data_IF_865244260569
#
_entry.id   IF_865244260569
#
_cell.length_a   1.000
_cell.length_b   1.000
_cell.length_c   1.000
_cell.angle_alpha   90.00
_cell.angle_beta   90.00
_cell.angle_gamma   90.00
#
_symmetry.space_group_name_H-M   'P 1'
#
loop_
_entity.id
_entity.type
_entity.pdbx_description
1 polymer ?
#
# COMPACT_ATOMS: atom_id res chain seq x y z
N UNK A 1 -17.20 -10.66 11.65
CA UNK A 1 -17.12 -9.08 10.69
C UNK A 1 -15.10 -9.10 11.15
N UNK A 2 -14.95 -8.42 12.25
CA UNK A 2 -13.97 -7.71 12.73
C UNK A 2 -12.55 -8.26 12.13
N UNK A 3 -12.41 -9.51 11.62
CA UNK A 3 -10.73 -10.38 11.09
C UNK A 3 -11.35 -9.88 9.65
N UNK A 4 -12.24 -10.11 8.81
CA UNK A 4 -12.52 -10.16 7.58
C UNK A 4 -11.91 -8.38 6.98
N UNK A 5 -12.48 -7.37 7.96
CA UNK A 5 -12.50 -5.85 7.72
C UNK A 5 -10.83 -5.58 7.44
N UNK A 6 -10.46 -6.11 8.00
CA UNK A 6 -8.72 -5.75 8.39
C UNK A 6 -7.95 -6.35 6.54
N UNK A 7 -8.74 -7.48 6.28
CA UNK A 7 -7.52 -7.66 4.99
C UNK A 7 -7.90 -7.30 3.78
N UNK A 8 -9.25 -6.71 3.66
CA UNK A 8 -9.74 -6.05 2.90
C UNK A 8 -9.80 -4.58 2.78
N UNK A 9 -9.21 -4.03 4.08
CA UNK A 9 -8.61 -2.47 4.48
C UNK A 9 -7.13 -2.31 3.97
N UNK A 10 -6.81 -3.65 4.17
CA UNK A 10 -4.89 -3.53 3.72
C UNK A 10 -4.55 -4.39 2.36
N UNK A 11 -5.78 -4.46 1.42
CA UNK A 11 -5.06 -5.17 0.21
C UNK A 11 -4.60 -4.10 -1.09
N UNK A 12 -4.59 -2.98 -0.15
CA UNK A 12 -4.36 -1.82 -1.62
C UNK A 12 -3.76 -0.58 -1.02
N UNK A 13 -2.62 -0.85 -1.10
CA UNK A 13 -1.32 0.59 -0.92
C UNK A 13 -0.10 -0.18 -1.53
N UNK A 14 0.17 -0.14 -2.38
CA UNK A 14 1.47 -1.09 -3.61
C UNK A 14 2.09 0.25 -3.93
N UNK A 15 1.18 1.48 -4.35
CA UNK A 15 2.44 2.52 -4.68
C UNK A 15 3.15 3.57 -4.35
N UNK A 16 4.57 3.18 -4.11
CA UNK A 16 5.98 3.89 -3.98
C UNK A 16 6.91 3.20 -4.32
N UNK A 17 7.07 2.26 -4.47
CA UNK A 17 8.25 1.77 -4.29
C UNK A 17 8.79 0.11 -5.09
N UNK A 18 8.12 -0.61 -5.88
CA UNK A 18 8.51 -2.02 -6.59
C UNK A 18 9.57 -1.71 -7.89
N UNK A 19 9.18 -0.58 -8.34
CA UNK A 19 10.15 -0.90 -9.38
C UNK A 19 11.94 -0.61 -9.00
N UNK A 20 11.87 -0.30 -7.95
CA UNK A 20 13.32 -0.06 -7.25
C UNK A 20 14.22 -1.29 -7.13
N UNK A 21 13.49 -2.09 -7.15
CA UNK A 21 14.48 -3.54 -6.66
C UNK A 21 14.45 -3.83 -8.27
N UNK A 22 13.74 -3.75 -9.14
CA UNK A 22 14.69 -3.61 -10.60
C UNK A 22 15.30 -3.03 -10.85
N UNK A 23 15.22 -1.75 -11.03
CA UNK A 23 16.07 -0.66 -11.07
C UNK A 23 17.47 -0.85 -10.38
N UNK A 24 17.51 -0.80 -9.15
CA UNK A 24 18.54 -1.11 -8.18
C UNK A 24 19.18 -2.16 -8.65
N UNK A 25 18.86 -3.40 -8.92
CA UNK A 25 19.76 -5.09 -9.21
C UNK A 25 19.78 -4.83 -10.29
N UNK A 26 19.33 -4.24 -11.35
CA UNK A 26 19.36 -4.08 -13.07
C UNK A 26 20.68 -3.47 -13.10
N UNK A 27 20.74 -1.71 -12.03
CA UNK A 27 21.77 -0.86 -12.20
C UNK A 27 23.19 -1.24 -11.63
N UNK A 28 23.20 -2.37 -10.81
CA UNK A 28 24.31 -3.02 -9.65
C UNK A 28 24.67 -4.26 -10.91
N UNK A 29 24.19 -4.11 -11.75
CA UNK A 29 24.74 -5.15 -13.12
C UNK A 29 25.31 -4.70 -14.53
N UNK A 30 24.21 -3.50 -14.50
CA UNK A 30 24.83 -2.87 -15.86
C UNK A 30 25.86 -1.53 -15.88
N UNK A 31 26.03 -0.37 -14.47
CA UNK A 31 26.58 0.35 -14.71
C UNK A 31 28.05 0.38 -14.26
N UNK A 32 29.08 -0.71 -14.01
CA UNK A 32 30.04 -0.74 -12.76
C UNK A 32 30.17 -2.32 -12.40
N UNK A 33 30.07 -3.34 -13.02
CA UNK A 33 29.80 -4.38 -12.13
C UNK A 33 30.00 -4.66 -10.61
N UNK A 34 28.96 -4.99 -10.12
CA UNK A 34 28.75 -6.44 -8.45
C UNK A 34 28.77 -7.39 -9.34
N UNK A 35 29.62 -8.17 -9.90
CA UNK A 35 29.65 -9.33 -10.05
C UNK A 35 29.52 -9.77 -8.68
N UNK A 36 27.98 -10.38 -8.19
CA UNK A 36 27.54 -10.94 -7.61
C UNK A 36 28.05 -12.37 -8.17
N UNK A 37 28.91 -12.60 -8.46
CA UNK A 37 29.57 -14.05 -8.28
C UNK A 37 29.08 -15.06 -6.95
N UNK A 38 29.03 -16.11 -7.00
CA UNK A 38 29.17 -16.82 -5.78
C UNK A 38 30.52 -16.70 -5.33
N UNK A 39 31.03 -15.65 -5.43
CA UNK A 39 32.52 -14.68 -4.99
C UNK A 39 32.17 -13.97 -3.58
N UNK A 40 30.90 -13.69 -3.47
CA UNK A 40 30.25 -13.17 -2.19
C UNK A 40 30.22 -13.78 -1.01
N UNK A 41 30.42 -14.78 -1.12
CA UNK A 41 30.41 -15.89 -0.06
C UNK A 41 32.33 -16.62 0.43
N UNK A 42 32.72 -15.96 -0.60
CA UNK A 42 34.19 -15.90 -0.21
C UNK A 42 34.78 -14.84 0.14
N UNK A 43 34.54 -13.44 0.16
CA UNK A 43 35.01 -12.20 0.79
C UNK A 43 34.08 -11.67 1.64
N UNK A 44 34.60 -11.23 2.96
CA UNK A 44 33.87 -10.27 3.80
C UNK A 44 32.68 -9.81 3.48
N UNK A 45 31.39 -9.96 3.42
CA UNK A 45 30.74 -8.71 3.26
C UNK A 45 30.61 -7.10 3.72
N UNK A 46 31.03 -6.18 2.80
CA UNK A 46 31.21 -4.62 3.27
C UNK A 46 29.60 -4.24 3.77
N UNK A 47 29.26 -4.08 4.47
CA UNK A 47 28.18 -3.44 4.73
C UNK A 47 28.05 -2.02 4.43
N UNK A 48 29.36 -1.34 4.87
CA UNK A 48 29.17 0.12 4.80
C UNK A 48 29.62 0.26 3.01
N UNK A 49 30.03 -0.25 2.50
CA UNK A 49 30.24 -0.24 1.20
C UNK A 49 28.47 -0.39 0.61
N UNK A 50 27.95 -1.57 0.69
CA UNK A 50 26.62 -1.73 0.09
C UNK A 50 25.65 -0.93 0.80
N UNK A 51 25.27 -0.32 2.19
CA UNK A 51 24.91 0.79 2.43
C UNK A 51 25.00 1.89 1.60
N UNK A 52 25.89 2.36 1.24
CA UNK A 52 26.81 3.59 0.73
C UNK A 52 25.95 3.74 -1.17
N UNK A 53 26.13 2.21 -1.50
CA UNK A 53 25.85 2.15 -2.84
C UNK A 53 24.39 2.04 -3.19
N UNK A 54 23.76 1.28 -2.25
CA UNK A 54 22.38 1.25 -2.06
C UNK A 54 21.05 2.34 -2.22
N UNK A 55 21.91 2.93 -1.65
CA UNK A 55 21.62 4.64 -1.09
C UNK A 55 21.91 5.44 -2.05
N UNK A 56 22.80 5.42 -2.63
CA UNK A 56 23.08 5.81 -3.82
C UNK A 56 22.24 5.74 -5.06
N UNK A 57 21.74 4.53 -5.20
CA UNK A 57 20.89 4.13 -6.53
C UNK A 57 19.78 4.68 -6.19
N UNK A 58 18.70 4.52 -4.61
CA UNK A 58 17.54 4.99 -4.66
C UNK A 58 17.26 6.28 -4.61
N UNK A 59 18.37 7.29 -4.58
CA UNK A 59 18.47 8.33 -5.01
C UNK A 59 18.52 9.03 -6.02
N UNK A 60 19.03 8.00 -6.76
CA UNK A 60 19.06 8.13 -8.45
C UNK A 60 17.89 8.88 -9.10
N UNK A 61 18.40 10.01 -9.70
CA UNK A 61 16.82 10.13 -10.98
C UNK A 61 16.80 9.12 -12.01
N UNK A 62 17.70 8.40 -12.80
CA UNK A 62 17.32 7.33 -13.74
C UNK A 62 17.30 5.90 -12.62
N UNK A 63 16.68 5.54 -11.53
CA UNK A 63 15.98 4.70 -10.82
C UNK A 63 14.74 4.96 -10.58
N UNK A 64 14.58 6.70 -10.51
CA UNK A 64 13.28 6.67 -10.20
C UNK A 64 12.87 6.75 -11.80
N UNK A 65 13.05 7.22 -12.70
CA UNK A 65 12.62 7.26 -13.82
C UNK A 65 12.49 5.85 -14.62
N UNK A 66 13.43 5.13 -14.37
CA UNK A 66 13.43 3.59 -14.76
C UNK A 66 11.84 3.14 -14.52
N UNK A 67 11.70 3.19 -13.10
CA UNK A 67 10.82 2.64 -12.25
C UNK A 67 9.44 3.11 -13.05
N UNK A 68 9.20 4.42 -13.02
CA UNK A 68 8.06 5.04 -13.91
C UNK A 68 7.84 4.45 -15.35
N UNK A 69 8.57 3.89 -16.03
CA UNK A 69 8.24 3.61 -17.25
C UNK A 69 7.85 2.48 -17.78
N UNK A 70 7.33 2.06 -16.23
CA UNK A 70 6.92 0.06 -16.48
C UNK A 70 5.35 0.69 -16.15
N UNK A 71 4.65 1.63 -15.88
CA UNK A 71 3.31 1.62 -15.44
C UNK A 71 2.95 2.85 -16.65
N UNK A 72 3.51 2.91 -18.00
CA UNK A 72 2.64 3.57 -18.96
C UNK A 72 1.93 4.75 -18.41
N UNK A 73 2.42 5.78 -17.65
CA UNK A 73 1.60 7.06 -17.07
C UNK A 73 1.73 8.00 -17.98
N UNK A 74 0.33 8.44 -18.21
CA UNK A 74 0.03 9.87 -18.89
C UNK A 74 0.83 11.13 -18.04
N UNK A 75 1.41 12.06 -19.36
CA UNK A 75 2.29 13.18 -18.76
C UNK A 75 1.75 13.93 -17.74
N UNK A 76 0.47 13.64 -17.60
CA UNK A 76 0.30 14.65 -16.47
C UNK A 76 0.09 13.69 -14.66
N UNK A 77 0.15 12.43 -15.02
CA UNK A 77 0.40 11.88 -14.26
C UNK A 77 2.02 11.43 -13.53
N UNK A 78 2.83 11.01 -14.46
CA UNK A 78 4.09 10.69 -14.41
C UNK A 78 5.17 12.18 -13.59
N UNK A 79 4.27 13.22 -13.71
CA UNK A 79 4.96 14.27 -12.97
C UNK A 79 4.49 14.35 -11.70
N UNK A 80 3.45 13.75 -11.16
CA UNK A 80 2.70 13.34 -9.32
C UNK A 80 4.08 12.03 -9.23
N UNK A 81 3.79 11.47 -9.87
CA UNK A 81 4.49 10.09 -9.37
C UNK A 81 5.96 10.33 -8.72
N UNK A 82 6.52 11.18 -10.47
CA UNK A 82 7.97 11.36 -10.18
C UNK A 82 8.43 12.00 -8.97
N UNK A 83 7.95 13.13 -8.45
CA UNK A 83 7.63 14.38 -7.44
C UNK A 83 7.47 13.12 -6.44
N UNK A 84 6.39 12.56 -6.22
CA UNK A 84 6.60 11.80 -5.13
C UNK A 84 7.45 10.64 -4.47
N UNK A 85 7.75 9.91 -5.87
CA UNK A 85 9.17 9.24 -6.04
C UNK A 85 10.57 9.60 -5.20
N UNK A 86 10.59 11.15 -5.75
CA UNK A 86 11.76 11.93 -5.04
C UNK A 86 11.81 12.58 -4.06
N UNK A 87 10.60 12.74 -3.69
CA UNK A 87 10.51 12.90 -1.92
C UNK A 87 10.30 12.09 -0.88
N UNK A 88 10.30 10.84 -1.60
CA UNK A 88 9.79 9.71 -0.30
C UNK A 88 11.72 9.24 -0.42
N UNK A 89 12.15 8.66 -1.56
CA UNK A 89 13.79 8.17 -1.95
C UNK A 89 14.41 9.43 -1.19
N UNK A 90 14.38 10.95 -1.97
CA UNK A 90 15.14 12.30 -0.65
C UNK A 90 15.30 11.92 0.76
N UNK A 91 14.61 11.09 1.16
CA UNK A 91 14.29 11.30 2.99
C UNK A 91 15.27 10.28 3.20
N UNK A 92 16.33 11.18 4.00
CA UNK A 92 17.40 9.86 4.78
C UNK A 92 16.65 8.78 5.37
N UNK A 93 15.51 8.95 6.57
CA UNK A 93 15.24 8.13 7.32
C UNK A 93 14.68 6.85 6.71
N UNK A 94 13.58 7.55 5.59
CA UNK A 94 13.01 6.19 4.79
C UNK A 94 13.85 5.11 4.10
N UNK A 95 15.35 5.95 3.42
CA UNK A 95 16.35 4.87 2.99
C UNK A 95 17.29 4.52 3.87
N UNK A 96 17.68 5.28 5.15
CA UNK A 96 18.24 4.22 6.64
C UNK A 96 17.80 3.34 6.92
N UNK A 97 16.14 3.31 6.79
CA UNK A 97 15.29 2.06 7.25
C UNK A 97 15.19 1.08 6.22
N UNK A 98 14.71 1.17 4.78
CA UNK A 98 14.84 0.28 4.10
C UNK A 98 15.87 -0.55 3.48
N UNK A 99 17.34 0.37 3.94
CA UNK A 99 18.49 -0.32 3.68
C UNK A 99 18.87 -1.18 4.87
N UNK A 100 18.50 -1.02 5.84
CA UNK A 100 18.80 -1.83 7.32
C UNK A 100 17.94 -2.87 6.46
N UNK A 101 16.78 -2.79 6.60
CA UNK A 101 15.63 -3.90 6.06
C UNK A 101 15.89 -4.78 5.12
N UNK A 102 16.63 -3.88 3.79
CA UNK A 102 17.29 -5.37 2.86
C UNK A 102 18.48 -5.73 3.47
N UNK A 103 19.41 -5.31 3.95
CA UNK A 103 20.78 -5.84 4.82
C UNK A 103 20.33 -6.65 5.61
N UNK A 104 18.91 -6.96 6.61
CA UNK A 104 18.70 -8.11 7.41
C UNK A 104 18.09 -9.19 6.67
N UNK A 105 17.45 -9.00 5.43
CA UNK A 105 16.81 -10.57 4.33
C UNK A 105 18.03 -10.56 3.23
N UNK A 106 19.39 -10.26 3.27
CA UNK A 106 19.99 -10.56 2.15
C UNK A 106 20.31 -11.98 2.66
N UNK A 107 20.36 -12.56 4.07
CA UNK A 107 20.72 -14.12 4.18
C UNK A 107 20.10 -14.98 3.67
N UNK A 108 19.00 -14.54 3.58
CA UNK A 108 17.71 -14.94 2.79
C UNK A 108 17.37 -15.23 1.26
N UNK A 109 17.91 -14.57 0.51
CA UNK A 109 17.79 -14.49 -0.56
C UNK A 109 18.80 -15.41 -1.69
N UNK A 110 18.10 -15.97 -2.06
CA UNK A 110 18.86 -16.95 -2.84
C UNK A 110 19.33 -15.95 -4.56
N UNK A 111 20.59 -15.24 -4.05
CA UNK A 111 21.12 -14.31 -5.37
C UNK A 111 21.60 -15.56 -6.61
N UNK A 112 21.78 -16.62 -6.28
CA UNK A 112 22.04 -17.60 -7.49
C UNK A 112 20.81 -17.33 -8.85
N UNK A 113 19.84 -17.45 -8.34
CA UNK A 113 18.76 -17.20 -9.34
C UNK A 113 17.98 -16.05 -9.18
N UNK A 114 18.64 -14.63 -10.34
CA UNK A 114 18.55 -13.57 -10.82
C UNK A 114 16.49 -13.87 -10.75
N UNK A 115 16.15 -14.58 -11.70
CA UNK A 115 14.67 -14.33 -11.64
C UNK A 115 13.75 -14.07 -10.19
N UNK A 116 14.19 -15.25 -9.60
CA UNK A 116 13.61 -15.50 -7.90
C UNK A 116 13.84 -14.68 -7.21
N UNK A 117 15.42 -14.27 -7.09
CA UNK A 117 15.93 -12.66 -6.22
C UNK A 117 14.86 -11.39 -6.46
N UNK A 118 14.47 -11.33 -7.87
CA UNK A 118 14.32 -10.40 -8.54
C UNK A 118 12.49 -10.22 -8.25
N UNK A 119 11.54 -11.75 -8.23
CA UNK A 119 10.64 -11.20 -7.85
C UNK A 119 10.42 -11.39 -6.23
N UNK A 120 11.20 -12.17 -5.51
CA UNK A 120 11.24 -11.76 -3.93
C UNK A 120 11.21 -10.30 -3.79
N UNK A 121 12.28 -9.73 -3.94
CA UNK A 121 12.38 -8.38 -4.12
C UNK A 121 11.47 -7.53 -4.08
N UNK A 122 10.49 -7.68 -5.19
CA UNK A 122 9.39 -6.79 -6.13
C UNK A 122 8.06 -7.10 -4.84
N UNK A 123 7.99 -8.55 -4.29
CA UNK A 123 7.22 -8.85 -3.27
C UNK A 123 7.10 -8.18 -1.90
N UNK A 124 8.73 -8.03 -1.22
CA UNK A 124 9.13 -7.91 0.01
C UNK A 124 9.12 -6.47 -0.27
N UNK A 125 9.56 -5.41 -1.38
CA UNK A 125 9.24 -4.34 -1.13
C UNK A 125 8.12 -3.76 -0.99
N UNK A 126 7.12 -3.90 -1.87
CA UNK A 126 6.06 -4.24 -1.71
C UNK A 126 5.28 -3.93 -0.50
N UNK A 127 5.21 -5.17 0.60
CA UNK A 127 5.31 -5.59 1.54
C UNK A 127 5.16 -4.79 2.33
N UNK A 128 6.90 -4.34 2.55
CA UNK A 128 7.45 -3.08 3.49
C UNK A 128 6.45 -2.22 3.53
N UNK A 129 6.68 -1.85 2.18
CA UNK A 129 6.00 -0.21 1.81
C UNK A 129 4.31 0.21 2.34
N UNK A 130 3.89 -0.90 1.87
CA UNK A 130 2.59 -1.35 2.51
C UNK A 130 2.04 -0.81 3.90
N UNK A 131 3.46 -2.22 4.24
CA UNK A 131 3.19 -2.27 6.22
C UNK A 131 3.85 -1.07 6.47
N UNK A 132 4.60 0.02 6.70
CA UNK A 132 4.78 1.36 7.19
C UNK A 132 3.60 2.09 7.03
N UNK A 133 3.39 2.16 5.54
CA UNK A 133 2.01 2.70 5.36
C UNK A 133 1.12 2.74 6.28
N UNK A 134 0.48 1.43 6.54
CA UNK A 134 -0.62 0.95 7.34
C UNK A 134 -0.35 1.38 8.32
N UNK A 135 0.43 0.77 8.77
CA UNK A 135 0.92 0.93 10.45
C UNK A 135 0.97 2.77 10.86
N UNK A 136 1.40 3.51 9.98
CA UNK A 136 1.47 5.02 9.76
C UNK A 136 0.54 5.84 9.76
N UNK A 137 -0.84 5.24 8.91
CA UNK A 137 -1.99 5.82 8.67
C UNK A 137 -2.91 6.14 10.02
N UNK A 138 -2.47 5.16 11.57
CA UNK A 138 -2.79 5.47 12.46
C UNK A 138 -2.33 6.48 13.80
N UNK A 139 -1.20 7.09 13.16
CA UNK A 139 -0.16 7.84 13.91
C UNK A 139 -0.85 9.40 12.95
N UNK A 140 -1.60 9.15 12.00
CA UNK A 140 -1.71 10.64 11.03
C UNK A 140 -3.34 10.56 11.81
N UNK A 141 -3.83 12.58 11.19
CA UNK A 141 -4.82 12.72 11.49
C UNK A 141 -6.20 12.19 10.62
N UNK A 142 -7.12 12.02 11.10
CA UNK A 142 -8.51 11.06 10.13
C UNK A 142 -8.47 11.58 8.83
N UNK A 143 -8.32 13.00 8.22
CA UNK A 143 -8.17 13.47 7.38
C UNK A 143 -7.43 12.35 6.12
N UNK A 144 -6.26 12.18 6.92
CA UNK A 144 -5.57 11.41 5.75
C UNK A 144 -5.75 10.14 5.67
N UNK A 145 -6.30 9.96 6.78
CA UNK A 145 -6.97 8.14 6.47
C UNK A 145 -7.89 8.32 5.92
N UNK A 146 -9.12 9.46 5.88
CA UNK A 146 -9.95 9.27 5.05
C UNK A 146 -9.78 9.63 3.36
N UNK A 147 -8.55 10.30 3.26
CA UNK A 147 -8.07 10.47 1.76
C UNK A 147 -7.82 8.58 1.39
N UNK A 148 -7.14 7.97 1.87
CA UNK A 148 -6.90 6.85 1.92
C UNK A 148 -7.91 5.99 1.32
N UNK A 149 -9.11 5.93 2.46
CA UNK A 149 -10.07 5.14 2.44
C UNK A 149 -11.50 5.82 1.18
N UNK A 150 -11.22 7.30 1.05
CA UNK A 150 -11.66 7.12 -0.47
C UNK A 150 -11.16 6.78 -1.76
N UNK A 151 -9.53 6.43 -1.87
CA UNK A 151 -9.16 5.98 -2.99
C UNK A 151 -9.18 4.65 -2.79
N UNK A 152 -9.25 3.63 -2.17
CA UNK A 152 -9.49 2.65 -1.43
C UNK A 152 -11.20 2.20 -1.99
N UNK A 153 -11.92 2.95 -1.36
CA UNK A 153 -13.55 2.71 -2.22
C UNK A 153 -13.65 3.17 -3.08
N UNK A 154 -12.80 3.74 -4.03
CA UNK A 154 -13.19 4.31 -5.50
C UNK A 154 -12.74 3.34 -6.04
N UNK A 155 -11.48 2.43 -5.54
CA UNK A 155 -10.79 1.03 -6.51
C UNK A 155 -11.83 0.27 -6.26
N UNK A 156 -12.19 -0.54 -5.52
CA UNK A 156 -13.37 -1.18 -5.13
C UNK A 156 -14.47 -1.11 -6.25
N UNK A 157 -14.90 -0.03 -6.00
CA UNK A 157 -15.82 0.55 -6.82
C UNK A 157 -15.94 0.42 -8.47
N UNK A 158 -14.16 0.31 -8.81
CA UNK A 158 -14.44 0.82 -9.88
C UNK A 158 -13.30 -0.48 -11.04
N UNK A 159 -13.01 -1.66 -10.01
CA UNK A 159 -11.84 -2.67 -10.95
C UNK A 159 -12.89 -3.36 -11.37
N UNK A 160 -12.45 -4.23 -11.78
CA UNK A 160 -13.12 -5.39 -12.71
C UNK A 160 -13.79 -6.64 -11.01
N UNK A 161 -14.83 -7.05 -11.16
CA UNK A 161 -15.12 -7.64 -10.46
C UNK A 161 -14.49 -9.00 -9.47
N UNK A 162 -13.59 -9.67 -10.52
CA UNK A 162 -12.77 -11.08 -10.37
C UNK A 162 -11.51 -10.56 -9.60
N UNK A 163 -10.64 -9.04 -10.01
CA UNK A 163 -9.47 -8.41 -9.25
C UNK A 163 -9.74 -7.96 -8.37
N UNK A 164 -11.55 -6.85 -8.09
CA UNK A 164 -11.38 -6.46 -6.85
C UNK A 164 -11.63 -7.99 -6.03
N UNK A 165 -12.27 -9.37 -5.79
CA UNK A 165 -12.30 -10.20 -4.88
C UNK A 165 -10.78 -10.63 -4.49
N UNK A 166 -10.12 -10.90 -5.67
CA UNK A 166 -8.77 -11.46 -5.42
C UNK A 166 -7.87 -10.54 -4.34
N UNK A 167 -8.20 -9.38 -4.76
CA UNK A 167 -7.93 -8.02 -3.86
C UNK A 167 -8.50 -8.39 -2.32
N UNK A 168 -9.92 -8.39 -2.14
CA UNK A 168 -10.11 -8.61 -0.71
C UNK A 168 -9.87 -9.82 -0.07
N UNK A 169 -9.21 -10.64 -1.19
CA UNK A 169 -8.69 -12.34 -0.24
C UNK A 169 -7.21 -12.51 0.06
N UNK A 170 -6.46 -10.81 -0.74
CA UNK A 170 -4.91 -11.00 -1.29
C UNK A 170 -4.56 -11.98 -1.39
N UNK A 171 -5.06 -12.62 -2.94
CA UNK A 171 -4.75 -13.42 -3.58
C UNK A 171 -3.88 -12.49 -4.79
N UNK A 172 -4.20 -11.32 -4.90
CA UNK A 172 -3.49 -10.24 -5.93
C UNK A 172 -1.73 -10.95 -5.92
N UNK A 173 -0.92 -11.05 -7.08
CA UNK A 173 0.17 -11.04 -6.96
C UNK A 173 1.14 -9.71 -6.61
N UNK A 174 1.96 -9.19 -6.13
CA UNK A 174 2.56 -7.71 -6.24
C UNK A 174 2.29 -7.28 -7.04
N UNK A 175 2.65 -7.27 -8.20
CA UNK A 175 2.66 -6.56 -9.64
C UNK A 175 1.15 -6.48 -9.89
N UNK A 176 0.12 -7.06 -9.43
CA UNK A 176 -0.93 -7.15 -10.01
C UNK A 176 -1.91 -6.00 -9.36
N UNK A 177 -1.56 -6.32 -8.12
CA UNK A 177 -2.15 -5.09 -6.96
C UNK A 177 -1.84 -3.57 -7.23
N UNK A 178 -0.42 -3.70 -8.04
CA UNK A 178 0.15 -1.90 -8.22
C UNK A 178 -0.50 -1.81 -9.71
N UNK A 179 -0.49 -2.78 -10.63
CA UNK A 179 -1.36 -2.09 -12.05
C UNK A 179 -2.55 -1.90 -11.42
N UNK A 180 -3.01 -2.60 -10.55
CA UNK A 180 -4.64 -2.59 -10.68
C UNK A 180 -4.84 -0.53 -9.73
N UNK A 181 -3.87 -0.56 -8.92
CA UNK A 181 -4.16 0.80 -8.18
C UNK A 181 -3.28 1.78 -9.29
N UNK A 182 -2.47 1.84 -9.81
CA UNK A 182 -2.25 2.72 -10.82
C UNK A 182 -3.30 2.89 -11.72
N UNK A 183 -3.91 1.62 -12.16
CA UNK A 183 -5.14 1.92 -13.13
C UNK A 183 -5.69 2.77 -13.06
N UNK A 184 -6.12 2.65 -11.55
CA UNK A 184 -7.71 3.43 -10.99
C UNK A 184 -7.26 5.15 -11.18
N UNK A 185 -6.17 4.83 -10.23
CA UNK A 185 -5.36 6.55 -9.49
C UNK A 185 -5.25 7.12 -11.00
N UNK A 186 -4.47 7.06 -12.13
CA UNK A 186 -4.63 7.18 -13.47
C UNK A 186 -6.19 7.86 -14.34
N UNK A 187 -7.30 7.89 -13.51
CA UNK A 187 -8.30 8.41 -14.07
C UNK A 187 -8.44 9.40 -13.36
N UNK A 188 -7.74 9.76 -12.03
CA UNK A 188 -8.32 10.43 -10.88
C UNK A 188 -7.98 12.16 -11.02
N UNK A 189 -8.10 13.02 -11.12
CA UNK A 189 -7.29 14.41 -11.21
C UNK A 189 -5.69 14.55 -10.56
N UNK A 190 -4.95 14.92 -11.13
CA UNK A 190 -3.86 14.77 -10.49
C UNK A 190 -3.58 15.28 -9.20
N UNK A 191 -3.91 16.47 -8.94
CA UNK A 191 -4.52 16.95 -7.47
C UNK A 191 -5.01 15.72 -5.99
N UNK A 192 -5.84 15.09 -6.38
CA UNK A 192 -6.12 13.69 -5.49
C UNK A 192 -5.23 12.91 -5.19
N UNK A 193 -4.30 12.17 -6.79
CA UNK A 193 -3.02 11.61 -6.67
C UNK A 193 -2.23 12.06 -5.42
N UNK A 194 -1.79 13.52 -6.05
CA UNK A 194 -1.17 13.84 -5.03
C UNK A 194 -0.94 13.82 -3.18
N UNK A 195 -2.68 13.82 -3.42
CA UNK A 195 -2.94 14.05 -1.71
C UNK A 195 -3.02 12.47 -1.29
N UNK A 196 -2.94 11.48 -1.98
CA UNK A 196 -3.38 10.30 -1.58
C UNK A 196 -1.46 9.82 -1.63
N UNK A 197 -0.66 10.12 -2.78
CA UNK A 197 0.99 9.58 -2.34
C UNK A 197 1.46 10.43 -1.46
N UNK A 198 0.99 11.71 -0.85
CA UNK A 198 1.59 12.75 -0.12
C UNK A 198 1.00 12.02 1.64
N UNK A 199 0.10 11.37 1.41
CA UNK A 199 -0.53 10.40 2.98
C UNK A 199 0.19 9.62 3.11
N UNK A 200 0.43 8.58 1.78
CA UNK A 200 1.08 7.69 2.59
C UNK A 200 2.65 7.86 2.53
N UNK A 201 3.06 8.45 1.67
CA UNK A 201 4.91 8.99 2.32
C UNK A 201 4.89 9.49 3.64
N UNK A 202 3.59 10.62 4.16
CA UNK A 202 3.71 10.94 5.69
C UNK A 202 3.53 9.85 6.77
N UNK A 203 2.49 8.62 6.14
CA UNK A 203 2.10 7.73 6.79
C UNK A 203 3.50 7.29 7.15
N UNK A 204 4.32 6.55 6.48
CA UNK A 204 4.84 5.66 6.88
C UNK A 204 6.59 6.83 7.33
N UNK A 205 6.29 7.80 7.15
CA UNK A 205 7.20 8.41 7.44
C UNK A 205 7.04 8.59 9.07
N UNK A 206 5.48 8.99 9.61
CA UNK A 206 5.43 8.70 10.71
C UNK A 206 5.38 7.72 12.08
N UNK A 207 5.54 6.44 10.96
CA UNK A 207 5.81 4.98 11.62
C UNK A 207 7.57 4.60 11.52
N UNK A 208 8.28 4.97 10.65
CA UNK A 208 9.43 5.05 10.77
C UNK A 208 10.09 5.64 11.65
N UNK A 209 9.32 7.05 12.37
CA UNK A 209 9.91 8.09 13.14
C UNK A 209 9.07 7.59 14.22
N UNK A 210 8.43 6.93 14.46
CA UNK A 210 7.40 6.15 15.87
C UNK A 210 6.57 7.40 16.36
N UNK A 211 6.45 8.66 15.18
CA UNK A 211 5.98 10.00 15.87
C UNK A 211 5.04 10.42 14.53
N UNK A 212 3.47 11.06 15.05
CA UNK A 212 3.48 11.09 16.53
C UNK A 212 3.08 9.50 16.59
N UNK A 213 2.75 9.24 18.34
CA UNK A 213 2.25 8.33 18.93
C UNK A 213 0.98 7.57 17.83
N UNK A 214 0.38 6.54 17.98
CA UNK A 214 -0.34 5.77 17.53
C UNK A 214 -1.64 6.20 18.49
N UNK A 215 -2.71 6.50 17.71
CA UNK A 215 -4.08 6.82 18.07
C UNK A 215 -4.90 5.90 18.46
N UNK A 216 -5.59 5.53 18.80
CA UNK A 216 -6.24 3.97 19.63
C UNK A 216 -7.59 4.63 19.79
N UNK A 217 -8.52 3.76 19.61
CA UNK A 217 -10.02 3.57 19.90
C UNK A 217 -10.31 3.13 20.96
N UNK A 218 -11.04 3.72 22.39
CA UNK A 218 -10.94 3.08 23.54
C UNK A 218 -12.13 2.09 23.43
N UNK A 219 -12.54 1.16 24.57
CA UNK A 219 -13.31 0.48 24.38
C UNK A 219 -14.83 1.24 24.71
N UNK A 220 -15.16 2.31 25.07
CA UNK A 220 -16.47 3.05 24.82
C UNK A 220 -16.78 3.66 23.77
N UNK A 221 -15.41 4.18 23.24
CA UNK A 221 -15.41 4.34 21.32
C UNK A 221 -16.37 3.75 20.16
N UNK A 222 -15.52 2.05 21.07
CA UNK A 222 -15.85 0.96 20.04
C UNK A 222 -17.44 0.57 20.40
N UNK A 223 -18.36 0.79 21.45
CA UNK A 223 -19.90 0.62 21.64
C UNK A 223 -20.04 1.60 21.03
N UNK A 224 -19.49 3.01 20.88
CA UNK A 224 -20.53 3.47 19.68
C UNK A 224 -20.49 3.45 18.32
N UNK A 225 -19.31 2.68 18.01
CA UNK A 225 -18.97 2.89 16.36
C UNK A 225 -19.82 1.58 15.89
N UNK A 226 -19.71 0.34 16.87
CA UNK A 226 -20.29 -1.02 16.72
C UNK A 226 -21.90 -0.42 16.66
N UNK A 227 -22.64 0.84 17.50
CA UNK A 227 -23.66 0.87 16.73
C UNK A 227 -24.03 1.47 15.59
N UNK A 228 -23.00 2.60 15.58
CA UNK A 228 -22.97 3.69 14.18
C UNK A 228 -22.79 3.14 12.77
N UNK A 229 -22.02 2.47 13.19
CA UNK A 229 -21.72 1.48 12.07
C UNK A 229 -22.38 0.58 11.39
N UNK A 230 -22.98 -0.12 12.41
CA UNK A 230 -24.37 -1.16 12.09
C UNK A 230 -25.42 -0.24 11.63
N UNK A 231 -25.93 0.78 11.74
CA UNK A 231 -27.14 1.69 11.43
C UNK A 231 -26.85 1.74 10.18
N UNK A 232 -25.51 2.34 9.57
CA UNK A 232 -25.32 2.93 8.55
C UNK A 232 -25.26 2.20 7.43
N UNK A 233 -24.86 0.68 8.06
CA UNK A 233 -24.34 -0.51 7.02
C UNK A 233 -25.93 -0.88 6.77
N UNK A 234 -27.27 -1.22 7.82
CA UNK A 234 -27.87 -1.77 7.07
C UNK A 234 -29.10 -0.80 6.66
N UNK A 235 -29.05 0.57 7.00
CA UNK A 235 -29.36 1.59 5.81
C UNK A 235 -28.99 1.41 4.57
N UNK A 236 -27.60 0.88 4.25
CA UNK A 236 -27.12 0.89 2.94
C UNK A 236 -27.27 0.08 2.15
N UNK A 237 -27.32 -1.20 3.03
CA UNK A 237 -27.81 -2.75 2.30
C UNK A 237 -29.19 -2.43 1.64
N UNK A 238 -30.25 -2.16 2.91
CA UNK A 238 -31.40 -1.86 2.82
C UNK A 238 -32.25 -1.06 1.53
N UNK A 239 -31.04 -0.37 1.31
CA UNK A 239 -31.10 0.88 -0.38
C UNK A 239 -30.32 0.36 -1.44
N UNK A 240 -29.54 -0.93 -1.59
CA UNK A 240 -28.53 -0.77 -2.43
C UNK A 240 -29.46 -1.99 -3.28
N UNK A 241 -29.53 -1.62 -4.77
CA UNK A 241 -30.68 -2.89 -5.40
C UNK A 241 -30.32 -4.35 -5.11
N UNK A 242 -29.22 -4.73 -4.65
CA UNK A 242 -28.68 -6.37 -4.83
C UNK A 242 -28.39 -6.24 -2.75
N UNK A 243 -29.29 -5.51 -2.18
CA UNK A 243 -29.30 -5.43 -0.46
C UNK A 243 -29.07 -7.15 0.45
N UNK A 244 -30.51 -8.16 -0.49
CA UNK A 244 -30.46 -9.38 0.19
C UNK A 244 -29.24 -10.23 -0.11
N UNK A 245 -28.68 -10.17 -1.43
CA UNK A 245 -27.09 -10.91 -1.72
C UNK A 245 -25.98 -10.21 -1.00
N UNK A 246 -25.94 -8.99 -0.69
CA UNK A 246 -24.77 -8.28 0.64
C UNK A 246 -25.10 -9.35 1.78
N UNK A 247 -26.27 -8.91 2.60
CA UNK A 247 -26.79 -9.36 3.69
C UNK A 247 -26.11 -10.42 3.73
N UNK A 248 -26.21 -11.69 2.95
CA UNK A 248 -25.51 -12.99 2.92
C UNK A 248 -23.84 -12.83 2.79
N UNK A 249 -23.46 -11.78 1.89
CA UNK A 249 -21.88 -11.57 2.02
C UNK A 249 -21.44 -10.93 3.82
N UNK A 250 -21.83 -10.22 4.41
CA UNK A 250 -21.66 -10.18 5.82
C UNK A 250 -21.33 -11.33 6.76
N UNK A 251 -22.10 -12.51 6.46
CA UNK A 251 -21.93 -13.90 7.05
C UNK A 251 -21.06 -14.88 6.52
N UNK A 252 -20.68 -14.93 5.24
CA UNK A 252 -19.81 -15.57 4.00
C UNK A 252 -19.81 -15.04 2.74
N UNK A 253 -18.64 -14.67 3.03
CA UNK A 253 -17.65 -13.29 1.86
C UNK A 253 -17.50 -14.43 0.47
N UNK A 254 -17.79 -15.58 0.19
CA UNK A 254 -17.60 -16.40 -0.13
C UNK A 254 -18.77 -17.31 -0.76
N UNK A 255 -19.71 -17.15 -0.05
CA UNK A 255 -21.43 -17.49 -0.83
C UNK A 255 -22.19 -16.26 -1.59
N UNK A 256 -21.24 -15.67 -2.25
CA UNK A 256 -21.83 -13.64 -2.51
C UNK A 256 -21.05 -13.77 -4.13
N UNK A 257 -21.71 -13.42 -4.82
CA UNK A 257 -20.45 -12.92 -6.28
C UNK A 257 -19.29 -11.83 -6.08
N UNK A 258 -19.10 -12.19 -7.18
CA UNK A 258 -17.58 -11.42 -7.29
C UNK A 258 -18.20 -9.80 -6.88
N UNK A 259 -19.03 -9.28 -7.77
CA UNK A 259 -19.70 -7.87 -7.83
C UNK A 259 -20.40 -7.42 -6.42
N UNK A 260 -21.48 -8.71 -5.79
CA UNK A 260 -21.42 -8.04 -4.50
C UNK A 260 -20.71 -8.14 -3.50
N UNK A 261 -19.37 -8.45 -3.72
CA UNK A 261 -18.14 -8.48 -2.67
C UNK A 261 -17.52 -7.21 -2.72
N UNK A 262 -16.98 -6.84 -3.69
CA UNK A 262 -17.03 -5.48 -4.44
C UNK A 262 -18.06 -4.55 -3.76
N UNK A 263 -18.87 -4.51 -3.78
CA UNK A 263 -20.28 -3.50 -3.52
C UNK A 263 -20.22 -3.52 -1.78
N UNK A 264 -20.26 -4.96 -1.68
CA UNK A 264 -20.32 -5.07 0.07
C UNK A 264 -18.82 -3.87 0.73
N UNK A 265 -17.82 -4.20 0.11
CA UNK A 265 -16.14 -3.63 0.25
C UNK A 265 -16.38 -2.24 -0.08
N UNK A 266 -16.80 -2.03 -0.66
CA UNK A 266 -17.02 -0.27 -0.85
C UNK A 266 -17.71 0.18 0.23
N UNK A 267 -19.23 -0.25 0.14
CA UNK A 267 -19.64 0.12 1.00
C UNK A 267 -19.47 0.42 2.27
N UNK A 268 -18.88 -0.44 3.01
CA UNK A 268 -17.84 -0.60 4.08
C UNK A 268 -16.74 0.37 3.99
N UNK A 269 -16.28 0.96 3.02
CA UNK A 269 -15.00 1.98 3.31
C UNK A 269 -16.10 3.44 2.88
N UNK A 270 -16.79 3.52 2.23
CA UNK A 270 -17.77 4.46 1.90
C UNK A 270 -18.03 5.11 3.57
N UNK A 271 -18.48 4.26 3.96
CA UNK A 271 -19.58 4.49 5.81
C UNK A 271 -18.63 5.16 6.33
N UNK A 272 -17.28 4.67 6.53
CA UNK A 272 -16.00 5.16 7.43
C UNK A 272 -15.23 6.07 6.87
N UNK A 273 -15.40 6.26 5.28
CA UNK A 273 -14.63 7.73 5.29
C UNK A 273 -15.88 8.86 5.03
N UNK A 274 -16.92 8.90 5.27
CA UNK A 274 -18.25 9.74 5.39
C UNK A 274 -18.81 9.77 6.25
N UNK A 275 -18.79 9.19 7.53
CA UNK A 275 -19.21 9.71 8.47
C UNK A 275 -18.60 10.61 9.16
N UNK A 276 -19.31 11.97 9.75
CA UNK A 276 -18.28 13.27 10.24
C UNK A 276 -18.45 13.37 11.20
N UNK A 277 -17.43 14.40 12.07
CA UNK A 277 -17.28 14.71 13.47
C UNK A 277 -16.46 13.36 14.15
N UNK A 278 -16.72 13.83 15.38
CA UNK A 278 -15.64 12.47 16.61
C UNK A 278 -16.05 10.66 15.94
N UNK A 279 -17.30 10.49 15.90
CA UNK A 279 -17.28 9.24 15.54
C UNK A 279 -17.17 8.69 14.20
N UNK A 280 -16.74 9.38 13.13
CA UNK A 280 -16.37 9.09 11.97
C UNK A 280 -14.63 9.14 12.10
N UNK A 281 -13.93 10.05 12.79
CA UNK A 281 -12.26 9.60 13.39
C UNK A 281 -12.10 8.79 14.00
N UNK A 282 -12.85 8.07 14.74
CA UNK A 282 -13.00 6.91 15.54
C UNK A 282 -13.09 5.83 14.29
N UNK A 283 -13.90 5.72 13.62
CA UNK A 283 -14.67 4.90 12.45
C UNK A 283 -13.28 4.84 11.96
N UNK A 284 -12.79 5.61 11.23
CA UNK A 284 -11.78 5.88 10.12
C UNK A 284 -10.28 5.22 10.59
N UNK A 285 -9.92 5.05 12.03
CA UNK A 285 -8.78 4.40 12.85
C UNK A 285 -9.29 3.09 12.95
N UNK A 286 -10.37 2.26 13.52
CA UNK A 286 -10.99 1.13 14.00
C UNK A 286 -10.64 0.26 12.98
N UNK A 287 -11.35 0.54 11.74
CA UNK A 287 -10.32 0.32 10.35
C UNK A 287 -9.18 -0.89 9.92
N UNK A 288 -8.38 -0.03 10.84
CA UNK A 288 -6.80 -0.10 10.47
C UNK A 288 -6.49 -1.26 12.07
N UNK A 289 -7.30 -1.45 12.96
CA UNK A 289 -7.06 -1.96 14.44
C UNK A 289 -7.83 -3.26 14.67
#
# INVERSE_FOLDING_TARGET
>A
MRIKLKKAAAGVCLLASVAILDGAIVTFNTSGGLDIQPRYVAHAFDEARFKAELTRILQSEEMISNALRNFDLPPSHYDVYRDHMMKLWGNDAVVDAFVDEVIAILPALNLENSAQTREFGLTYSAAWFQEKAMKGLLRLDSDKIRTYLKVAQGLFENSPPELCRAAVFDELAASQSILLEVGYLVTRPPSEVRSYLGALREAMLAEINEYPTVKTVGLSQRQVLDQVFGQRLSDALDAHPNGDELWVGLDDLNAVSDQALCDLTAIMMRIAADEPGEVGDWMVRYMFQ
#
